data_IF_637104179212
#
_entry.id   IF_637104179212
#
_cell.length_a   1.000
_cell.length_b   1.000
_cell.length_c   1.000
_cell.angle_alpha   90.00
_cell.angle_beta   90.00
_cell.angle_gamma   90.00
#
_symmetry.space_group_name_H-M   'P 1'
#
loop_
_entity.id
_entity.type
_entity.pdbx_description
1 polymer ?
#
# COMPACT_ATOMS: atom_id res chain seq x y z
N UNK A 1 33.44 36.02 -67.17
CA UNK A 1 34.28 34.34 -67.97
C UNK A 1 33.45 32.75 -68.04
N UNK A 2 32.39 33.05 -68.09
CA UNK A 2 31.72 31.91 -68.34
C UNK A 2 30.73 32.08 -69.30
N UNK A 3 31.09 32.72 -70.15
CA UNK A 3 30.49 32.59 -71.76
C UNK A 3 31.39 31.95 -72.49
N UNK A 4 31.62 30.74 -72.23
CA UNK A 4 32.14 29.38 -73.35
C UNK A 4 31.18 28.58 -73.55
N UNK A 5 30.94 28.49 -74.57
CA UNK A 5 30.02 27.37 -75.46
C UNK A 5 30.45 25.67 -75.22
N UNK A 6 31.78 25.78 -74.63
CA UNK A 6 32.21 24.24 -74.31
C UNK A 6 31.21 24.13 -72.90
N UNK A 7 30.75 23.14 -73.18
CA UNK A 7 30.11 22.23 -71.51
C UNK A 7 31.11 22.08 -70.77
N UNK A 8 31.98 21.18 -71.16
CA UNK A 8 33.01 20.78 -70.17
C UNK A 8 34.07 22.04 -69.61
N UNK A 9 34.69 23.05 -70.30
CA UNK A 9 34.91 24.26 -69.65
C UNK A 9 34.48 24.85 -68.70
N UNK A 10 32.69 25.04 -69.08
CA UNK A 10 31.89 25.74 -68.50
C UNK A 10 31.59 24.51 -66.79
N UNK A 11 31.52 23.70 -67.32
CA UNK A 11 31.63 22.30 -65.67
C UNK A 11 32.50 22.57 -64.65
N UNK A 12 34.06 22.50 -65.42
CA UNK A 12 35.51 23.02 -64.62
C UNK A 12 35.12 24.03 -63.95
N UNK A 13 34.90 25.24 -64.79
CA UNK A 13 34.42 26.59 -63.89
C UNK A 13 33.67 26.94 -62.73
N UNK A 14 32.70 26.20 -63.32
CA UNK A 14 31.89 25.82 -62.50
C UNK A 14 31.63 25.18 -60.69
N UNK A 15 32.64 24.10 -61.24
CA UNK A 15 33.18 23.36 -60.18
C UNK A 15 34.57 24.07 -59.03
N UNK A 16 35.71 24.76 -60.00
CA UNK A 16 36.48 25.90 -59.15
C UNK A 16 35.81 26.47 -58.38
N UNK A 17 34.62 27.00 -59.07
CA UNK A 17 34.09 28.12 -57.81
C UNK A 17 33.28 27.86 -57.05
N UNK A 18 32.30 26.66 -57.35
CA UNK A 18 32.28 25.66 -55.88
C UNK A 18 33.42 24.90 -55.08
N UNK A 19 34.57 24.42 -55.05
CA UNK A 19 35.56 24.31 -54.66
C UNK A 19 36.29 25.67 -53.70
N UNK A 20 36.23 27.22 -54.84
CA UNK A 20 36.55 27.99 -53.98
C UNK A 20 35.41 28.49 -52.74
N UNK A 21 34.42 28.60 -52.97
CA UNK A 21 33.29 28.65 -52.26
C UNK A 21 33.69 27.30 -50.85
N UNK A 22 33.55 26.40 -51.18
CA UNK A 22 33.52 25.72 -49.66
C UNK A 22 35.35 25.62 -49.11
N UNK A 23 36.02 26.09 -49.91
CA UNK A 23 37.44 26.23 -49.35
C UNK A 23 37.62 28.10 -48.45
N UNK A 24 36.85 28.63 -48.60
CA UNK A 24 36.63 30.21 -47.68
C UNK A 24 34.93 30.56 -47.69
N UNK A 25 34.43 30.24 -47.10
CA UNK A 25 32.70 30.51 -47.21
C UNK A 25 32.63 32.13 -47.61
N UNK A 26 33.38 32.80 -46.82
CA UNK A 26 33.56 34.20 -46.64
C UNK A 26 34.31 35.04 -47.37
N UNK A 27 35.10 34.40 -48.50
CA UNK A 27 35.24 35.56 -49.48
C UNK A 27 33.97 35.89 -50.50
N UNK A 28 33.34 35.22 -50.39
CA UNK A 28 31.76 35.96 -51.33
C UNK A 28 30.95 36.61 -50.41
N UNK A 29 31.48 37.51 -49.11
CA UNK A 29 31.12 38.65 -48.50
C UNK A 29 32.02 39.81 -48.44
N UNK A 30 33.36 39.09 -49.50
CA UNK A 30 34.03 40.31 -49.76
C UNK A 30 34.09 40.46 -50.92
N UNK A 31 33.31 40.26 -51.72
CA UNK A 31 33.02 40.01 -53.59
C UNK A 31 32.24 41.62 -53.77
N UNK A 32 32.88 42.42 -54.62
CA UNK A 32 31.85 43.49 -54.95
C UNK A 32 30.12 42.88 -55.19
N UNK A 33 29.54 43.56 -54.75
CA UNK A 33 27.93 42.99 -55.43
C UNK A 33 27.79 43.09 -56.97
N UNK A 34 28.32 44.22 -57.46
CA UNK A 34 28.34 43.82 -58.98
C UNK A 34 28.68 42.42 -59.54
N UNK A 35 29.91 42.25 -59.04
CA UNK A 35 30.33 41.09 -59.91
C UNK A 35 30.12 40.08 -59.27
N UNK A 36 28.96 39.70 -58.15
CA UNK A 36 28.27 38.67 -57.38
C UNK A 36 26.90 39.11 -58.37
N UNK A 37 26.56 39.46 -58.84
CA UNK A 37 25.33 39.51 -59.50
C UNK A 37 25.45 39.29 -61.18
N UNK A 38 26.51 39.61 -61.91
CA UNK A 38 27.10 39.00 -63.00
C UNK A 38 27.54 37.59 -63.13
N UNK A 39 27.96 37.12 -62.17
CA UNK A 39 28.36 35.86 -62.00
C UNK A 39 26.83 34.70 -61.61
N UNK A 40 25.89 35.08 -60.71
CA UNK A 40 24.49 34.85 -60.66
C UNK A 40 23.86 35.03 -61.58
N UNK A 41 23.74 35.96 -63.08
CA UNK A 41 23.54 36.19 -64.03
C UNK A 41 23.61 35.34 -64.94
N UNK A 42 25.20 35.17 -65.36
CA UNK A 42 25.48 33.62 -66.03
C UNK A 42 25.08 32.25 -65.58
N UNK A 43 24.85 32.41 -64.04
CA UNK A 43 24.22 31.14 -63.71
C UNK A 43 23.14 30.63 -64.16
N UNK A 44 22.25 31.83 -63.97
CA UNK A 44 20.57 31.32 -64.28
C UNK A 44 20.70 31.90 -65.97
N UNK A 45 21.27 32.76 -66.49
CA UNK A 45 21.10 31.92 -68.06
C UNK A 45 21.84 30.72 -68.63
N UNK A 46 22.87 30.42 -67.73
CA UNK A 46 23.09 28.75 -68.14
C UNK A 46 22.13 28.17 -67.77
N UNK A 47 21.39 28.14 -66.64
CA UNK A 47 19.89 27.40 -66.35
C UNK A 47 18.46 27.50 -67.73
N UNK A 48 19.09 28.62 -68.26
CA UNK A 48 18.11 29.17 -68.76
C UNK A 48 18.36 28.47 -70.65
N UNK A 49 19.50 28.74 -70.73
CA UNK A 49 19.81 28.58 -72.29
C UNK A 49 20.55 27.06 -72.36
N UNK A 50 20.71 26.25 -71.31
CA UNK A 50 21.19 24.45 -71.63
C UNK A 50 19.70 24.02 -71.81
N UNK A 51 20.48 23.04 -72.33
CA UNK A 51 19.57 21.48 -72.69
C UNK A 51 20.51 20.61 -72.03
N UNK A 52 21.46 20.37 -71.03
CA UNK A 52 22.22 19.76 -70.96
C UNK A 52 22.08 19.30 -69.58
N UNK A 53 21.78 18.22 -68.67
CA UNK A 53 21.64 17.72 -67.34
C UNK A 53 22.40 18.23 -66.28
N UNK A 54 23.65 17.61 -66.95
CA UNK A 54 25.21 17.81 -66.24
C UNK A 54 25.59 18.95 -66.22
N UNK A 55 25.50 20.15 -66.90
CA UNK A 55 25.62 21.49 -66.57
C UNK A 55 24.72 21.93 -65.84
N UNK A 56 23.12 21.58 -66.36
CA UNK A 56 21.65 22.62 -65.14
C UNK A 56 22.15 21.72 -63.56
N UNK A 57 22.76 20.34 -63.32
CA UNK A 57 23.06 20.14 -62.20
C UNK A 57 23.95 20.79 -61.38
N UNK A 58 25.54 21.34 -62.24
CA UNK A 58 26.03 22.01 -61.96
C UNK A 58 25.82 23.41 -61.52
N UNK A 59 25.31 24.21 -62.70
CA UNK A 59 25.19 25.13 -62.32
C UNK A 59 23.65 25.13 -61.04
N UNK A 60 23.12 24.61 -60.89
CA UNK A 60 22.13 24.87 -59.66
C UNK A 60 22.92 23.97 -58.55
N UNK A 61 23.51 22.99 -58.53
CA UNK A 61 24.41 22.93 -57.66
C UNK A 61 25.64 24.11 -56.53
N UNK A 62 25.90 25.00 -58.08
CA UNK A 62 26.72 26.48 -57.43
C UNK A 62 25.83 27.16 -56.87
N UNK A 63 24.75 27.43 -57.44
CA UNK A 63 23.73 28.68 -56.64
C UNK A 63 23.20 28.01 -55.29
N UNK A 64 23.07 26.57 -54.76
CA UNK A 64 22.86 26.06 -53.56
C UNK A 64 24.16 26.20 -52.91
N UNK A 65 25.67 25.83 -53.22
CA UNK A 65 26.97 25.85 -52.31
C UNK A 65 26.82 27.70 -52.10
N UNK A 66 26.67 28.87 -52.55
CA UNK A 66 26.71 29.78 -53.02
C UNK A 66 25.68 30.42 -51.89
N UNK A 67 24.63 29.93 -51.99
CA UNK A 67 23.70 30.11 -50.96
C UNK A 67 23.48 29.92 -49.71
N UNK A 68 24.82 28.79 -49.18
CA UNK A 68 24.75 28.21 -47.94
C UNK A 68 25.51 29.09 -47.72
N UNK A 69 26.57 29.63 -48.35
CA UNK A 69 27.92 30.09 -47.82
C UNK A 69 27.65 31.88 -47.84
N UNK A 70 26.95 32.09 -48.67
CA UNK A 70 26.63 33.78 -48.30
C UNK A 70 24.61 33.87 -48.21
N UNK A 71 24.21 33.73 -46.96
CA UNK A 71 22.71 33.50 -47.41
C UNK A 71 22.16 34.93 -47.88
N UNK A 72 22.71 36.13 -47.83
CA UNK A 72 21.70 37.54 -48.35
C UNK A 72 21.84 37.04 -49.86
N UNK A 73 22.49 36.37 -50.49
CA UNK A 73 22.05 36.05 -52.21
C UNK A 73 20.94 35.13 -51.85
N UNK A 74 19.99 34.47 -51.24
CA UNK A 74 18.32 34.12 -51.07
C UNK A 74 18.47 35.89 -51.41
N UNK A 75 18.62 36.18 -50.87
CA UNK A 75 17.31 37.55 -50.95
C UNK A 75 17.44 38.23 -52.22
N UNK A 76 18.27 38.03 -52.92
CA UNK A 76 19.03 38.58 -54.25
C UNK A 76 18.39 37.83 -55.34
N UNK A 77 17.93 36.46 -54.96
CA UNK A 77 17.75 35.80 -55.75
C UNK A 77 16.36 35.96 -56.01
N UNK A 78 15.24 35.97 -55.16
CA UNK A 78 14.12 36.21 -55.08
C UNK A 78 13.74 37.80 -54.99
N UNK A 79 14.86 38.77 -55.33
CA UNK A 79 14.23 39.81 -55.67
C UNK A 79 14.27 40.44 -56.74
N UNK A 80 15.75 39.65 -57.86
CA UNK A 80 16.23 39.69 -59.11
C UNK A 80 15.73 39.16 -60.09
N UNK A 81 15.30 37.94 -59.44
CA UNK A 81 15.06 36.42 -60.62
C UNK A 81 13.82 36.16 -60.06
N UNK A 82 12.87 36.59 -60.47
CA UNK A 82 11.60 36.56 -59.96
C UNK A 82 10.86 34.93 -60.77
N UNK A 83 12.12 35.20 -62.37
CA UNK A 83 11.17 34.15 -63.11
C UNK A 83 12.23 32.55 -62.92
N UNK A 84 13.20 32.09 -61.81
CA UNK A 84 14.09 31.11 -61.75
C UNK A 84 13.13 30.11 -61.18
N UNK A 85 12.10 30.31 -60.30
CA UNK A 85 11.04 29.01 -59.46
C UNK A 85 10.41 28.58 -60.76
N UNK A 86 9.56 29.39 -61.54
CA UNK A 86 9.28 28.49 -62.62
C UNK A 86 10.16 27.86 -63.98
N UNK A 87 11.31 28.82 -63.63
CA UNK A 87 12.81 28.05 -64.70
C UNK A 87 12.77 26.58 -64.18
N UNK A 88 12.88 26.28 -62.81
CA UNK A 88 13.34 25.50 -62.53
C UNK A 88 12.19 24.06 -62.08
N UNK A 89 11.05 24.47 -63.12
CA UNK A 89 9.97 23.54 -63.51
C UNK A 89 10.56 22.70 -64.62
N UNK A 90 11.63 23.29 -65.56
CA UNK A 90 12.14 22.69 -66.76
C UNK A 90 12.91 21.92 -66.57
N UNK A 91 13.38 21.49 -65.50
CA UNK A 91 14.56 20.83 -65.30
C UNK A 91 13.99 19.39 -64.23
N UNK A 92 12.88 19.32 -64.20
CA UNK A 92 11.45 18.40 -63.72
C UNK A 92 12.06 17.24 -64.61
N UNK A 93 12.56 15.78 -63.55
CA UNK A 93 12.59 14.60 -64.30
C UNK A 93 14.10 14.29 -65.39
N UNK A 94 15.12 15.66 -65.03
CA UNK A 94 16.20 15.52 -65.51
C UNK A 94 17.32 14.78 -64.82
N UNK A 95 17.11 14.13 -63.87
CA UNK A 95 18.28 13.40 -63.05
C UNK A 95 18.94 13.73 -61.85
N UNK A 96 18.11 15.37 -61.32
CA UNK A 96 19.00 15.67 -60.24
C UNK A 96 17.93 17.01 -59.77
N UNK A 97 17.19 15.74 -59.18
CA UNK A 97 15.79 16.77 -58.48
C UNK A 97 16.21 16.76 -57.20
N UNK A 98 16.98 15.89 -56.59
CA UNK A 98 17.65 16.56 -55.42
C UNK A 98 17.71 17.78 -54.49
N UNK A 99 18.67 18.36 -55.87
CA UNK A 99 19.41 19.82 -55.47
C UNK A 99 17.92 21.17 -56.55
N UNK A 100 17.12 20.41 -57.65
CA UNK A 100 15.84 21.26 -57.38
C UNK A 100 14.77 21.49 -56.50
N UNK A 101 14.40 20.35 -55.41
CA UNK A 101 13.78 20.64 -54.79
C UNK A 101 14.49 20.98 -53.71
N UNK A 102 15.60 21.13 -53.26
CA UNK A 102 16.27 22.24 -52.08
C UNK A 102 16.92 23.80 -52.83
N UNK A 103 17.13 23.42 -53.84
CA UNK A 103 17.15 25.40 -54.34
C UNK A 103 15.86 25.75 -54.20
N UNK A 104 14.68 24.81 -54.49
CA UNK A 104 12.98 25.82 -54.68
C UNK A 104 12.61 25.65 -53.51
N UNK A 105 13.01 24.68 -52.16
CA UNK A 105 12.79 24.96 -50.86
C UNK A 105 13.57 26.45 -50.32
N UNK A 106 14.68 27.03 -50.78
CA UNK A 106 15.57 28.33 -50.47
C UNK A 106 14.34 29.22 -50.72
N UNK A 107 14.15 29.17 -52.43
CA UNK A 107 13.38 30.08 -52.52
C UNK A 107 11.83 30.20 -52.55
N UNK A 108 11.35 29.66 -51.78
CA UNK A 108 10.38 29.36 -50.99
C UNK A 108 10.19 30.42 -50.07
N UNK A 109 11.24 29.71 -49.03
CA UNK A 109 11.55 30.14 -47.81
C UNK A 109 11.73 31.68 -47.81
N UNK A 110 12.14 31.83 -48.97
CA UNK A 110 12.34 33.50 -49.01
C UNK A 110 13.44 34.35 -48.17
N UNK A 111 13.32 34.02 -47.35
CA UNK A 111 14.50 34.61 -46.32
C UNK A 111 14.94 33.56 -45.54
N UNK A 112 16.60 34.52 -44.91
CA UNK A 112 17.09 33.13 -44.07
C UNK A 112 17.02 32.62 -43.03
N UNK A 113 16.14 33.84 -42.26
CA UNK A 113 15.37 33.14 -40.99
C UNK A 113 14.19 32.04 -41.18
N UNK A 114 13.54 32.36 -41.76
CA UNK A 114 12.66 30.60 -42.69
C UNK A 114 13.24 29.40 -43.34
N UNK A 115 14.12 29.68 -43.64
CA UNK A 115 15.17 28.33 -43.98
C UNK A 115 15.12 27.69 -42.93
N UNK A 116 16.03 28.27 -41.93
CA UNK A 116 16.82 28.07 -40.73
C UNK A 116 15.27 27.38 -39.78
N UNK A 117 14.02 28.51 -39.60
CA UNK A 117 12.76 27.74 -39.25
C UNK A 117 12.54 26.75 -39.36
N UNK A 118 12.48 26.04 -41.08
CA UNK A 118 12.01 25.42 -41.38
C UNK A 118 13.09 23.99 -41.12
N UNK A 119 14.47 24.02 -41.44
CA UNK A 119 15.81 22.94 -40.75
C UNK A 119 15.17 22.10 -39.66
N UNK A 120 14.81 23.28 -38.45
CA UNK A 120 14.53 23.13 -37.18
C UNK A 120 13.11 21.82 -36.65
N UNK A 121 11.86 22.38 -38.48
CA UNK A 121 10.97 22.08 -37.95
C UNK A 121 10.99 20.19 -38.75
N UNK A 122 11.52 20.09 -39.60
CA UNK A 122 12.05 19.10 -40.20
C UNK A 122 12.53 18.20 -38.75
N UNK A 123 13.85 18.39 -38.81
CA UNK A 123 14.09 17.96 -37.69
C UNK A 123 13.58 17.70 -36.24
N UNK A 124 13.20 18.72 -35.59
CA UNK A 124 11.74 18.31 -34.91
C UNK A 124 11.19 17.03 -35.33
N UNK A 125 10.11 17.30 -36.56
CA UNK A 125 9.14 16.00 -37.08
C UNK A 125 9.89 14.51 -37.44
N UNK A 126 11.22 14.98 -37.13
CA UNK A 126 12.18 13.39 -37.44
C UNK A 126 11.96 12.71 -35.63
N UNK A 127 12.33 14.11 -35.14
CA UNK A 127 12.42 13.26 -33.63
C UNK A 127 10.98 13.25 -33.09
N UNK A 128 10.21 13.58 -33.37
CA UNK A 128 8.74 13.16 -33.19
C UNK A 128 8.63 12.13 -33.38
N UNK A 129 8.59 11.86 -34.90
CA UNK A 129 8.16 10.32 -35.57
C UNK A 129 9.18 9.07 -34.88
N UNK A 130 10.04 9.38 -34.56
CA UNK A 130 10.64 8.26 -34.03
C UNK A 130 10.52 7.95 -32.67
N UNK A 131 10.18 9.04 -31.84
CA UNK A 131 9.50 9.13 -30.26
C UNK A 131 8.67 8.60 -30.40
N UNK A 132 7.38 8.79 -31.24
CA UNK A 132 5.92 8.30 -31.31
C UNK A 132 6.07 6.62 -31.31
N UNK A 133 6.82 6.52 -32.75
CA UNK A 133 7.81 5.08 -33.20
C UNK A 133 8.04 4.19 -31.99
N UNK A 134 9.07 4.86 -31.23
CA UNK A 134 9.54 4.21 -29.84
C UNK A 134 8.58 4.06 -28.53
N UNK A 135 7.35 5.13 -28.63
CA UNK A 135 6.47 4.86 -27.30
C UNK A 135 5.47 3.90 -27.82
N UNK A 136 5.19 3.36 -29.06
CA UNK A 136 4.26 2.40 -29.52
C UNK A 136 4.70 1.22 -29.51
N UNK A 137 5.91 0.91 -30.07
CA UNK A 137 6.67 -0.24 -29.28
C UNK A 137 6.83 -0.21 -28.16
N UNK A 138 7.43 0.05 -27.25
CA UNK A 138 7.08 -0.31 -26.10
C UNK A 138 6.29 -0.60 -25.45
N UNK A 139 5.11 0.29 -25.58
CA UNK A 139 3.63 -0.39 -25.05
C UNK A 139 3.05 -1.62 -25.71
N UNK A 140 3.39 -1.75 -27.00
CA UNK A 140 3.09 -2.96 -27.23
C UNK A 140 4.26 -4.05 -27.02
N UNK A 141 5.16 -4.21 -26.33
CA UNK A 141 6.12 -4.97 -25.88
C UNK A 141 5.42 -5.17 -24.54
N UNK A 142 5.30 -4.24 -23.64
CA UNK A 142 4.37 -4.38 -22.23
C UNK A 142 3.21 -5.10 -22.02
N UNK A 143 2.16 -4.64 -23.28
CA UNK A 143 0.78 -5.07 -23.59
C UNK A 143 1.54 -6.57 -23.89
N UNK A 144 2.31 -7.04 -24.96
CA UNK A 144 2.48 -8.46 -24.96
C UNK A 144 3.05 -9.43 -23.82
N UNK A 145 3.96 -8.90 -22.96
CA UNK A 145 4.52 -9.56 -22.17
C UNK A 145 3.38 -9.21 -21.15
N UNK A 146 2.38 -8.75 -20.54
CA UNK A 146 1.46 -8.71 -19.56
C UNK A 146 0.06 -9.96 -20.16
N UNK A 147 -0.46 -9.90 -21.20
CA UNK A 147 -0.81 -10.85 -22.00
C UNK A 147 -0.39 -12.42 -21.51
N UNK A 148 1.40 -12.25 -22.41
CA UNK A 148 2.06 -14.25 -22.34
C UNK A 148 2.12 -14.41 -20.54
N UNK A 149 2.09 -13.32 -19.62
CA UNK A 149 1.60 -13.74 -18.13
C UNK A 149 0.68 -14.10 -17.52
N UNK A 150 -0.28 -13.17 -18.48
CA UNK A 150 -1.84 -14.02 -18.07
C UNK A 150 -1.85 -15.25 -18.58
N UNK A 151 -1.94 -14.94 -19.63
CA UNK A 151 -1.84 -16.69 -20.32
C UNK A 151 -1.20 -17.73 -19.82
N UNK A 152 0.33 -17.88 -19.38
CA UNK A 152 1.10 -18.53 -18.31
C UNK A 152 -0.07 -18.57 -17.15
N UNK A 153 -0.67 -18.00 -16.07
CA UNK A 153 -1.20 -18.21 -15.47
C UNK A 153 -1.99 -18.61 -15.21
N UNK A 154 -3.09 -18.41 -16.54
CA UNK A 154 -4.46 -19.24 -16.71
C UNK A 154 -4.10 -20.68 -16.62
N UNK A 155 -3.30 -20.83 -17.81
CA UNK A 155 -2.60 -22.28 -18.11
C UNK A 155 -2.33 -23.06 -16.84
N UNK A 156 -1.61 -22.40 -15.83
CA UNK A 156 -1.50 -23.44 -14.61
C UNK A 156 -2.21 -23.08 -13.23
N UNK A 157 -3.32 -22.50 -13.42
CA UNK A 157 -4.13 -22.20 -12.70
C UNK A 157 -5.25 -23.61 -13.42
N UNK A 158 -5.62 -23.50 -14.66
CA UNK A 158 -6.13 -24.72 -15.02
C UNK A 158 -5.65 -26.25 -14.79
N UNK A 159 -4.04 -26.56 -15.07
CA UNK A 159 -3.50 -27.42 -14.82
C UNK A 159 -3.88 -27.94 -13.44
N UNK A 160 -3.65 -26.83 -12.46
CA UNK A 160 -3.42 -27.28 -10.95
C UNK A 160 -5.00 -28.01 -10.70
N UNK A 161 -6.03 -27.09 -11.34
CA UNK A 161 -7.57 -27.46 -11.00
C UNK A 161 -7.88 -28.71 -11.24
N UNK A 162 -7.27 -28.91 -12.47
CA UNK A 162 -7.49 -30.65 -13.20
C UNK A 162 -6.67 -31.54 -12.10
N UNK A 163 -5.61 -31.25 -11.54
CA UNK A 163 -4.43 -31.59 -11.02
C UNK A 163 -5.57 -32.06 -9.74
N UNK A 164 -5.75 -31.29 -9.24
CA UNK A 164 -6.68 -31.11 -7.41
C UNK A 164 -7.94 -32.32 -8.24
N UNK A 165 -8.77 -32.05 -8.97
CA UNK A 165 -10.00 -32.78 -9.42
C UNK A 165 -9.84 -34.55 -9.22
N UNK A 166 -8.12 -35.04 -9.71
CA UNK A 166 -7.45 -36.10 -10.21
C UNK A 166 -7.20 -36.49 -8.60
N UNK A 167 -6.86 -35.63 -8.06
CA UNK A 167 -6.27 -36.32 -6.63
C UNK A 167 -7.84 -35.95 -5.89
N UNK A 168 -8.79 -35.89 -5.52
CA UNK A 168 -10.04 -35.16 -5.30
C UNK A 168 -10.84 -37.04 -5.69
N UNK A 169 -10.84 -37.51 -6.69
CA UNK A 169 -11.32 -38.50 -7.90
C UNK A 169 -10.62 -39.89 -7.04
N UNK A 170 -9.42 -39.79 -7.09
CA UNK A 170 -8.45 -40.46 -6.02
C UNK A 170 -8.99 -41.12 -4.77
N UNK A 171 -9.04 -40.15 -4.27
CA UNK A 171 -8.89 -39.84 -2.70
C UNK A 171 -10.67 -40.70 -2.65
N UNK A 172 -11.52 -40.02 -3.41
CA UNK A 172 -13.19 -40.92 -3.40
C UNK A 172 -12.79 -42.05 -3.52
N UNK A 173 -12.27 -42.47 -4.69
CA UNK A 173 -12.41 -43.65 -5.15
C UNK A 173 -11.75 -44.81 -3.74
N UNK A 174 -10.18 -44.25 -3.33
CA UNK A 174 -9.61 -45.00 -2.40
C UNK A 174 -10.75 -45.12 -1.11
N UNK A 175 -11.35 -43.97 -0.61
CA UNK A 175 -11.96 -43.94 0.50
C UNK A 175 -13.89 -45.04 0.03
N UNK A 176 -13.98 -45.22 -0.79
CA UNK A 176 -15.29 -45.82 -1.88
C UNK A 176 -14.37 -47.30 -1.27
N UNK A 177 -13.60 -47.89 -2.09
CA UNK A 177 -12.38 -49.20 -2.10
C UNK A 177 -12.72 -49.81 -0.24
N UNK A 178 -12.07 -48.76 0.37
CA UNK A 178 -12.08 -49.30 1.83
C UNK A 178 -13.51 -49.53 2.49
N UNK A 179 -14.65 -48.56 1.98
CA UNK A 179 -15.33 -48.52 2.84
C UNK A 179 -16.25 -50.31 2.24
N UNK A 180 -16.14 -50.18 0.95
CA UNK A 180 -16.56 -51.71 0.62
C UNK A 180 -15.58 -52.75 1.01
N UNK A 181 -14.47 -52.50 1.24
CA UNK A 181 -13.65 -53.48 1.91
C UNK A 181 -13.76 -54.03 3.71
N UNK A 182 -14.01 -52.83 4.13
CA UNK A 182 -14.42 -53.06 5.09
C UNK A 182 -15.62 -53.65 5.51
N UNK A 183 -17.24 -53.46 5.15
CA UNK A 183 -18.28 -54.14 4.45
C UNK A 183 -18.54 -55.25 4.33
N UNK A 184 -17.18 -55.77 3.35
CA UNK A 184 -16.94 -57.19 2.98
C UNK A 184 -16.68 -57.95 4.07
N UNK A 185 -15.63 -57.15 5.12
CA UNK A 185 -15.05 -58.05 6.04
C UNK A 185 -15.61 -58.20 7.21
N UNK A 186 -16.53 -57.23 7.28
CA UNK A 186 -18.15 -57.18 8.58
C UNK A 186 -18.35 -58.11 8.35
N UNK A 187 -19.20 -58.63 6.71
CA UNK A 187 -20.25 -59.49 6.48
C UNK A 187 -19.22 -61.01 6.51
N UNK A 188 -18.81 -60.89 6.45
CA UNK A 188 -17.52 -62.32 6.21
C UNK A 188 -16.90 -62.66 7.64
N UNK A 189 -16.94 -61.97 8.63
CA UNK A 189 -16.74 -61.89 10.25
C UNK A 189 -18.38 -62.38 10.67
N UNK A 190 -19.39 -61.78 10.20
CA UNK A 190 -20.62 -61.99 10.78
C UNK A 190 -21.34 -63.36 10.07
N UNK A 191 -20.80 -63.21 9.07
CA UNK A 191 -21.56 -64.83 8.37
C UNK A 191 -20.65 -66.19 9.47
N UNK A 192 -19.31 -65.65 9.94
CA UNK A 192 -18.43 -67.10 10.40
C UNK A 192 -18.72 -67.14 11.95
N UNK A 193 -19.08 -66.28 12.46
CA UNK A 193 -20.34 -66.13 13.80
C UNK A 193 -21.15 -66.49 13.91
N UNK A 194 -22.42 -65.91 12.79
CA UNK A 194 -23.42 -66.63 12.65
C UNK A 194 -23.79 -68.36 12.72
N UNK A 195 -22.36 -68.55 11.55
CA UNK A 195 -22.43 -70.27 12.04
C UNK A 195 -21.84 -71.17 13.36
N UNK A 196 -21.13 -70.06 13.37
CA UNK A 196 -20.25 -70.55 15.21
C UNK A 196 -21.56 -70.37 15.80
N UNK A 197 -22.30 -70.06 15.54
CA UNK A 197 -23.94 -69.77 17.10
C UNK A 197 -24.52 -70.38 16.86
N UNK A 198 -24.64 -71.41 15.05
CA UNK A 198 -25.39 -72.03 15.19
C UNK A 198 -25.04 -73.48 15.35
N UNK A 199 -23.92 -73.97 15.81
CA UNK A 199 -23.47 -74.80 15.98
C UNK A 199 -23.34 -75.05 17.96
N UNK A 200 -23.40 -74.22 18.61
CA UNK A 200 -23.54 -74.47 19.76
C UNK A 200 -24.58 -74.44 20.66
N UNK A 201 -24.55 -74.81 21.86
CA UNK A 201 -25.59 -74.41 22.85
C UNK A 201 -26.38 -73.42 23.51
N UNK A 202 -27.32 -73.12 23.07
CA UNK A 202 -27.94 -71.93 23.47
C UNK A 202 -27.65 -71.53 24.82
N UNK A 203 -27.57 -71.87 25.69
CA UNK A 203 -26.74 -71.44 27.38
C UNK A 203 -25.07 -70.74 26.73
N UNK A 204 -24.49 -71.21 25.95
CA UNK A 204 -23.21 -70.59 25.65
C UNK A 204 -23.60 -69.23 24.69
N UNK A 205 -24.43 -69.53 24.23
CA UNK A 205 -24.77 -68.07 23.17
C UNK A 205 -25.15 -67.22 23.90
N UNK A 206 -26.07 -67.37 24.71
CA UNK A 206 -26.62 -66.65 25.49
C UNK A 206 -25.32 -65.78 26.44
N UNK A 207 -24.42 -66.49 27.03
CA UNK A 207 -23.09 -66.27 27.36
C UNK A 207 -22.58 -65.25 26.74
N UNK A 208 -22.13 -65.59 25.87
CA UNK A 208 -21.47 -64.91 24.60
C UNK A 208 -22.39 -63.56 23.91
N UNK A 209 -23.65 -63.93 24.17
CA UNK A 209 -24.38 -62.21 23.50
C UNK A 209 -24.24 -61.50 24.97
N UNK A 210 -24.56 -61.96 26.48
CA UNK A 210 -24.21 -61.03 27.61
C UNK A 210 -22.52 -60.02 27.55
N UNK A 211 -21.71 -61.02 27.47
CA UNK A 211 -20.56 -60.33 27.25
C UNK A 211 -20.18 -59.73 26.01
N UNK A 212 -20.72 -59.75 24.95
CA UNK A 212 -20.92 -58.59 23.40
C UNK A 212 -21.37 -57.31 23.90
N UNK A 213 -22.83 -57.41 24.43
CA UNK A 213 -23.29 -56.26 25.21
C UNK A 213 -23.01 -55.40 25.77
N UNK A 214 -21.91 -55.98 27.29
CA UNK A 214 -21.15 -55.56 27.65
C UNK A 214 -19.89 -55.24 27.52
N UNK A 215 -19.29 -55.25 26.58
CA UNK A 215 -18.24 -54.71 25.77
C UNK A 215 -18.68 -53.24 24.78
N UNK A 216 -20.06 -53.93 24.38
CA UNK A 216 -20.13 -52.52 23.48
C UNK A 216 -20.75 -51.92 24.48
N UNK A 217 -21.23 -51.96 25.62
CA UNK A 217 -22.08 -50.96 26.59
C UNK A 217 -20.53 -50.24 26.84
N UNK A 218 -19.57 -50.59 27.33
CA UNK A 218 -18.08 -50.07 27.93
C UNK A 218 -17.88 -48.89 26.43
N UNK A 219 -17.79 -49.35 25.29
CA UNK A 219 -17.45 -49.21 23.79
C UNK A 219 -18.40 -47.35 23.50
N UNK A 220 -19.35 -47.81 23.93
CA UNK A 220 -20.25 -46.60 23.44
C UNK A 220 -20.11 -45.50 25.45
N UNK A 221 -20.37 -46.02 26.12
CA UNK A 221 -19.63 -45.23 27.24
C UNK A 221 -18.26 -44.17 26.92
N UNK A 222 -17.49 -44.77 26.65
CA UNK A 222 -16.00 -44.43 26.51
C UNK A 222 -16.38 -43.47 25.53
N UNK A 223 -16.62 -43.23 24.61
CA UNK A 223 -16.87 -42.49 22.96
C UNK A 223 -17.61 -41.70 23.85
N UNK A 224 -19.13 -41.61 24.70
CA UNK A 224 -19.32 -40.77 25.16
C UNK A 224 -19.00 -39.72 25.85
N UNK A 225 -18.28 -39.98 27.12
CA UNK A 225 -17.29 -39.67 27.74
C UNK A 225 -16.56 -38.58 27.02
N UNK A 226 -15.61 -39.04 26.32
CA UNK A 226 -14.71 -38.59 25.29
C UNK A 226 -15.65 -37.11 24.61
N UNK A 227 -16.70 -37.61 23.89
CA UNK A 227 -17.49 -36.38 23.16
C UNK A 227 -17.86 -35.56 24.09
N UNK A 228 -18.40 -35.71 25.34
CA UNK A 228 -18.80 -34.70 26.24
C UNK A 228 -17.69 -33.76 26.48
N UNK A 229 -16.33 -34.51 26.69
CA UNK A 229 -15.21 -33.73 27.34
C UNK A 229 -14.88 -32.79 25.97
N UNK A 230 -14.43 -32.86 25.05
CA UNK A 230 -14.37 -32.25 23.89
C UNK A 230 -15.56 -30.99 23.75
N UNK A 231 -16.86 -31.74 24.16
CA UNK A 231 -17.88 -30.52 23.45
C UNK A 231 -17.54 -29.44 24.79
N UNK A 232 -17.42 -29.83 26.09
CA UNK A 232 -17.27 -28.75 26.85
C UNK A 232 -15.36 -28.67 26.63
N UNK A 233 -14.85 -28.35 26.45
CA UNK A 233 -13.89 -27.75 25.59
C UNK A 233 -13.70 -27.11 24.77
N UNK A 234 -14.90 -27.57 23.59
CA UNK A 234 -15.23 -26.37 22.53
C UNK A 234 -16.17 -25.35 23.11
N UNK A 235 -16.61 -25.50 24.00
CA UNK A 235 -17.45 -24.66 24.91
C UNK A 235 -16.43 -23.55 25.82
N UNK A 236 -15.37 -24.21 26.35
CA UNK A 236 -14.22 -23.13 27.33
C UNK A 236 -13.19 -22.35 25.68
N UNK A 237 -12.92 -23.44 24.85
CA UNK A 237 -11.95 -23.20 24.07
C UNK A 237 -11.78 -21.42 23.64
N UNK A 238 -12.59 -20.53 23.63
CA UNK A 238 -13.13 -19.22 23.78
C UNK A 238 -12.46 -18.51 24.67
N UNK A 239 -12.82 -18.79 25.62
CA UNK A 239 -12.39 -18.10 27.01
C UNK A 239 -11.02 -18.25 27.71
N UNK A 240 -10.83 -19.65 27.07
CA UNK A 240 -9.33 -19.80 27.46
C UNK A 240 -8.31 -19.29 25.80
N UNK A 241 -8.41 -18.76 24.85
CA UNK A 241 -7.70 -17.71 24.19
C UNK A 241 -7.97 -16.66 24.64
N UNK A 242 -8.56 -15.79 25.15
CA UNK A 242 -9.47 -14.47 25.50
C UNK A 242 -8.39 -14.51 26.91
N UNK A 243 -8.33 -15.80 28.08
CA UNK A 243 -7.64 -15.85 28.77
C UNK A 243 -6.32 -15.70 28.56
N UNK A 244 -5.75 -16.19 27.42
CA UNK A 244 -4.23 -16.34 27.20
C UNK A 244 -3.56 -15.19 26.65
N UNK A 245 -4.71 -14.46 25.50
CA UNK A 245 -4.31 -13.17 25.03
C UNK A 245 -4.31 -12.09 26.25
N UNK A 246 -5.53 -12.02 26.92
CA UNK A 246 -5.33 -11.37 28.33
C UNK A 246 -4.06 -11.08 29.19
N UNK A 247 -3.74 -12.60 29.56
CA UNK A 247 -2.19 -12.83 30.08
C UNK A 247 -1.05 -12.42 29.82
N UNK A 248 -1.09 -12.44 28.09
CA UNK A 248 0.12 -11.58 27.47
C UNK A 248 0.05 -10.64 27.07
N UNK A 249 -1.06 -9.74 27.29
CA UNK A 249 -1.06 -8.08 27.59
C UNK A 249 -0.91 -7.65 28.97
N UNK A 250 -1.29 -8.46 29.57
CA UNK A 250 -0.96 -7.55 31.03
C UNK A 250 0.52 -7.98 31.06
N UNK A 251 1.11 -8.88 31.46
CA UNK A 251 2.56 -9.22 31.12
C UNK A 251 3.48 -8.32 30.14
N UNK A 252 2.74 -7.83 29.36
CA UNK A 252 3.37 -7.20 28.07
C UNK A 252 2.98 -5.64 28.96
N UNK A 253 2.33 -5.03 29.65
CA UNK A 253 1.82 -3.92 30.03
C UNK A 253 2.74 -3.53 31.21
N UNK A 254 2.80 -4.51 32.22
CA UNK A 254 3.35 -5.20 33.59
C UNK A 254 5.12 -4.32 32.90
N UNK A 255 5.95 -5.21 32.08
CA UNK A 255 6.95 -5.09 31.24
C UNK A 255 7.20 -3.71 31.04
N UNK A 256 6.21 -3.04 30.58
CA UNK A 256 6.45 -1.15 29.74
C UNK A 256 6.39 -0.58 30.88
N UNK A 257 5.09 -0.91 31.89
CA UNK A 257 5.33 0.20 33.06
C UNK A 257 6.69 -0.13 34.25
N UNK A 258 7.21 -1.26 34.18
CA UNK A 258 8.63 -1.47 34.46
C UNK A 258 9.70 -0.72 33.71
N UNK A 259 9.62 -0.62 32.66
CA UNK A 259 10.57 0.04 31.36
C UNK A 259 10.47 1.43 32.14
N UNK A 260 9.13 1.96 31.79
CA UNK A 260 8.58 3.29 31.99
C UNK A 260 9.34 4.17 33.73
N UNK A 261 9.00 3.26 34.66
CA UNK A 261 9.42 3.17 35.70
C UNK A 261 10.81 3.73 36.15
N UNK A 262 11.58 2.69 35.60
CA UNK A 262 13.37 3.04 35.29
C UNK A 262 13.60 4.69 34.71
N UNK A 263 13.08 4.37 33.47
CA UNK A 263 13.29 5.86 32.87
C UNK A 263 12.72 6.56 33.47
N UNK A 264 11.28 6.91 33.94
CA UNK A 264 11.12 8.15 35.10
C UNK A 264 12.18 8.31 36.12
N UNK A 265 12.72 7.20 36.96
CA UNK A 265 14.00 7.39 37.78
C UNK A 265 14.71 7.95 37.15
N UNK A 266 15.55 7.79 35.61
CA UNK A 266 16.65 8.45 35.30
C UNK A 266 15.95 9.72 34.71
N UNK A 267 15.11 9.81 34.24
CA UNK A 267 14.54 11.06 33.80
C UNK A 267 14.43 12.04 35.30
N UNK A 268 13.65 11.71 36.28
CA UNK A 268 14.27 12.50 37.76
C UNK A 268 15.23 12.69 38.01
N UNK A 269 16.10 12.32 37.51
CA UNK A 269 17.72 11.93 37.76
C UNK A 269 18.33 13.44 37.09
N UNK A 270 17.73 13.66 36.11
CA UNK A 270 17.54 14.30 34.79
C UNK A 270 17.51 15.65 34.87
N UNK A 271 16.37 15.80 35.70
CA UNK A 271 15.73 17.06 36.24
C UNK A 271 15.90 17.40 37.21
N UNK A 272 16.57 16.73 37.87
CA UNK A 272 17.86 17.31 39.48
C UNK A 272 18.15 18.34 39.42
N UNK A 273 19.04 18.85 37.98
CA UNK A 273 19.44 19.41 37.48
C UNK A 273 18.48 20.53 36.72
N UNK A 274 18.26 21.65 37.84
CA UNK A 274 17.39 23.15 37.47
C UNK A 274 18.20 23.14 36.20
N UNK A 275 17.49 22.95 35.27
CA UNK A 275 17.43 23.89 34.37
C UNK A 275 17.33 25.53 34.29
N UNK A 276 19.04 25.87 34.51
CA UNK A 276 18.94 27.40 34.18
C UNK A 276 18.10 28.18 33.01
N UNK A 277 17.59 29.17 33.63
CA UNK A 277 16.96 29.95 31.47
C UNK A 277 17.66 30.02 30.67
N UNK A 278 18.82 30.12 30.89
CA UNK A 278 19.83 30.09 29.84
C UNK A 278 19.60 28.98 28.96
N UNK A 279 19.34 27.83 29.53
CA UNK A 279 19.30 26.60 28.99
C UNK A 279 18.11 26.76 28.59
N UNK A 280 16.70 27.16 28.89
CA UNK A 280 15.54 26.84 28.31
C UNK A 280 15.41 27.76 26.57
N UNK A 281 16.17 28.82 27.06
CA UNK A 281 16.52 29.96 25.59
C UNK A 281 17.34 29.03 24.68
N UNK A 282 17.93 28.17 24.72
CA UNK A 282 19.51 27.28 24.10
C UNK A 282 18.23 26.05 23.73
N UNK A 283 17.41 26.04 24.50
CA UNK A 283 16.68 24.22 23.66
C UNK A 283 15.59 24.62 23.35
N UNK A 284 14.90 26.07 23.12
CA UNK A 284 13.69 26.65 22.35
C UNK A 284 14.78 26.97 20.83
N UNK A 285 15.30 27.67 20.82
CA UNK A 285 16.33 27.81 20.02
C UNK A 285 16.15 26.61 18.64
N UNK A 286 17.16 25.56 19.54
CA UNK A 286 17.21 24.10 19.07
C UNK A 286 15.57 23.87 18.66
N UNK A 287 14.46 23.98 19.11
CA UNK A 287 13.35 23.48 18.70
C UNK A 287 12.49 23.87 17.46
N UNK A 288 12.69 25.73 17.87
CA UNK A 288 12.83 26.13 16.28
C UNK A 288 13.53 26.04 15.24
N UNK A 289 14.57 26.11 15.39
CA UNK A 289 15.68 25.55 13.91
C UNK A 289 15.50 24.44 13.60
N UNK A 290 15.14 23.21 14.31
CA UNK A 290 14.91 21.87 14.17
C UNK A 290 13.06 22.57 13.16
N UNK A 291 12.35 22.97 13.73
CA UNK A 291 10.76 23.20 13.10
C UNK A 291 10.85 23.83 11.92
N UNK A 292 11.83 24.62 11.71
CA UNK A 292 12.30 25.96 10.64
C UNK A 292 13.21 24.48 9.48
N UNK A 293 14.12 23.75 9.93
CA UNK A 293 14.54 22.85 8.89
C UNK A 293 13.81 21.68 8.46
N UNK A 294 12.67 21.56 9.40
CA UNK A 294 11.25 20.27 9.30
C UNK A 294 9.97 20.81 9.12
N UNK A 295 10.13 22.20 8.08
CA UNK A 295 8.36 22.72 7.49
C UNK A 295 8.14 21.90 7.10
N UNK A 296 6.61 21.72 7.71
CA UNK A 296 5.82 20.54 6.58
C UNK A 296 5.01 21.58 5.45
N UNK A 297 5.66 21.21 4.44
CA UNK A 297 5.63 21.81 2.69
C UNK A 297 4.11 21.27 2.34
N UNK A 298 3.04 22.03 1.88
CA UNK A 298 2.68 21.34 1.38
C UNK A 298 0.77 21.20 2.18
N UNK A 299 1.03 21.58 3.24
CA UNK A 299 -0.51 21.56 4.31
C UNK A 299 -0.63 22.70 4.35
N UNK A 300 -2.32 23.35 3.66
CA UNK A 300 -2.82 24.54 3.92
C UNK A 300 -3.52 24.38 5.20
N UNK A 301 -3.37 25.32 6.14
CA UNK A 301 -3.43 25.66 8.06
C UNK A 301 -5.01 25.00 7.25
N UNK A 302 -6.33 25.23 6.75
CA UNK A 302 -7.79 24.91 6.68
C UNK A 302 -7.48 23.15 6.62
N UNK A 303 -6.29 22.77 6.06
CA UNK A 303 -6.26 21.20 5.55
C UNK A 303 -6.06 20.71 6.87
N UNK A 304 -5.02 20.85 7.39
CA UNK A 304 -4.89 20.92 9.14
C UNK A 304 -5.64 20.66 9.88
N UNK A 305 -6.64 21.79 9.79
CA UNK A 305 -7.77 21.87 10.92
C UNK A 305 -8.99 20.77 10.58
N UNK A 306 -8.91 20.99 9.40
CA UNK A 306 -10.10 19.84 8.80
C UNK A 306 -9.51 18.54 9.21
N UNK A 307 -8.18 18.36 8.72
CA UNK A 307 -7.89 16.64 9.71
C UNK A 307 -7.74 16.30 10.69
N UNK A 308 -7.41 17.77 11.92
CA UNK A 308 -7.63 17.81 13.15
C UNK A 308 -9.16 17.61 13.74
N UNK A 309 -10.56 18.06 13.08
CA UNK A 309 -11.33 18.22 12.66
C UNK A 309 -11.89 16.59 12.51
N UNK A 310 -11.84 16.05 11.74
CA UNK A 310 -11.96 14.37 11.25
C UNK A 310 -11.92 13.61 12.53
N UNK A 311 -10.53 13.98 12.52
CA UNK A 311 -9.77 12.89 13.65
C UNK A 311 -10.62 12.86 14.73
N UNK A 312 -10.60 14.38 15.15
CA UNK A 312 -11.72 14.58 16.60
C UNK A 312 -13.35 13.71 16.81
N UNK A 313 -13.41 14.12 15.27
CA UNK A 313 -15.07 13.01 15.02
C UNK A 313 -15.32 11.70 15.25
N UNK A 314 -13.92 11.05 14.51
CA UNK A 314 -13.71 9.12 14.40
C UNK A 314 -13.19 8.76 15.53
N UNK A 315 -12.64 10.14 16.42
CA UNK A 315 -12.32 9.58 18.13
C UNK A 315 -13.90 9.37 18.85
N UNK A 316 -14.40 10.55 19.10
CA UNK A 316 -15.91 10.95 19.10
C UNK A 316 -17.13 9.98 19.08
N UNK A 317 -16.72 9.56 17.54
CA UNK A 317 -17.58 8.07 17.10
C UNK A 317 -17.38 7.13 17.82
N UNK A 318 -15.98 6.39 17.91
CA UNK A 318 -15.51 5.32 18.30
C UNK A 318 -15.69 5.51 20.04
N UNK A 319 -15.56 6.22 20.82
CA UNK A 319 -16.28 6.69 22.27
C UNK A 319 -17.43 6.54 22.48
N UNK A 320 -18.25 6.94 21.72
CA UNK A 320 -19.81 6.63 21.53
C UNK A 320 -19.75 4.92 21.49
N UNK A 321 -19.39 4.18 20.32
CA UNK A 321 -19.88 3.20 20.15
C UNK A 321 -19.16 2.29 21.29
N UNK A 322 -18.10 2.67 21.84
CA UNK A 322 -17.01 1.86 23.18
C UNK A 322 -18.22 1.78 24.59
N UNK A 323 -18.98 3.43 24.78
CA UNK A 323 -19.08 3.68 25.89
C UNK A 323 -20.67 2.46 26.71
N UNK A 324 -21.11 2.06 25.19
CA UNK A 324 -22.27 0.85 25.58
C UNK A 324 -21.16 -0.32 26.36
N UNK A 325 -20.04 -1.18 25.20
CA UNK A 325 -19.38 -1.96 25.78
C UNK A 325 -18.42 -1.28 27.21
N UNK A 326 -17.85 -0.29 27.61
CA UNK A 326 -17.49 0.08 28.65
C UNK A 326 -18.48 -0.04 29.84
N UNK A 327 -19.40 0.69 29.83
CA UNK A 327 -20.68 0.03 31.00
C UNK A 327 -20.21 -1.72 31.46
N UNK A 328 -20.30 -2.62 30.23
CA UNK A 328 -20.45 -4.01 30.22
C UNK A 328 -19.17 -4.70 30.74
N UNK A 329 -17.88 -3.82 30.47
CA UNK A 329 -16.99 -4.31 30.57
C UNK A 329 -16.58 -4.00 32.00
N UNK A 330 -17.22 -2.71 32.37
CA UNK A 330 -16.57 -2.19 33.96
C UNK A 330 -17.77 -2.81 34.75
N UNK A 331 -19.19 -3.81 34.31
CA UNK A 331 -19.63 -4.54 35.39
C UNK A 331 -19.72 -5.69 35.66
N UNK A 332 -18.17 -6.52 34.47
CA UNK A 332 -17.52 -7.34 34.49
C UNK A 332 -16.31 -7.84 35.25
N UNK A 333 -15.42 -6.11 35.12
CA UNK A 333 -14.24 -6.15 36.23
C UNK A 333 -14.70 -5.98 37.53
N UNK A 334 -15.96 -5.59 37.88
CA UNK A 334 -16.16 -5.15 39.15
C UNK A 334 -17.07 -6.55 40.02
N UNK A 335 -17.77 -7.34 39.21
CA UNK A 335 -18.34 -8.87 39.29
C UNK A 335 -16.69 -9.77 39.54
N UNK A 336 -15.97 -9.20 38.72
CA UNK A 336 -14.44 -10.32 38.80
C UNK A 336 -13.79 -9.60 39.85
N UNK A 337 -13.82 -8.35 40.37
CA UNK A 337 -13.25 -7.95 41.62
C UNK A 337 -13.79 -8.36 42.86
N UNK A 338 -14.93 -8.54 42.90
CA UNK A 338 -15.87 -9.16 43.98
C UNK A 338 -15.77 -10.22 44.14
N UNK A 339 -15.58 -11.49 43.14
CA UNK A 339 -15.65 -12.87 43.03
C UNK A 339 -13.97 -12.54 43.91
N UNK A 340 -13.45 -12.23 43.67
CA UNK A 340 -12.10 -12.33 44.32
C UNK A 340 -11.68 -11.81 45.29
N UNK A 341 -12.40 -10.74 45.61
CA UNK A 341 -12.39 -10.00 47.01
C UNK A 341 -13.70 -11.17 47.84
N UNK A 342 -14.63 -12.02 47.94
CA UNK A 342 -15.60 -12.95 48.12
C UNK A 342 -14.65 -14.19 48.40
N UNK A 343 -13.69 -14.93 47.69
CA UNK A 343 -12.39 -15.81 47.77
C UNK A 343 -11.55 -15.49 48.53
N UNK A 344 -10.60 -13.98 48.76
CA UNK A 344 -10.41 -14.05 49.66
C UNK A 344 -11.01 -13.65 51.15
N UNK A 345 -11.63 -13.04 51.32
CA UNK A 345 -12.68 -13.52 52.50
C UNK A 345 -13.14 -14.58 52.96
N UNK A 346 -13.65 -15.63 51.88
CA UNK A 346 -13.75 -17.17 52.52
C UNK A 346 -12.38 -17.98 52.54
N UNK A 347 -10.98 -17.36 52.15
CA UNK A 347 -9.89 -17.95 52.91
C UNK A 347 -9.04 -17.23 53.66
N UNK A 348 -10.26 -16.10 54.31
CA UNK A 348 -9.21 -15.67 55.46
C UNK A 348 -8.65 -16.76 56.53
N UNK A 349 -7.70 -16.22 56.97
CA UNK A 349 -7.31 -17.29 58.28
C UNK A 349 -7.72 -17.00 59.47
N UNK A 350 -7.97 -17.53 60.44
CA UNK A 350 -8.53 -17.14 61.87
C UNK A 350 -7.74 -16.18 62.47
N UNK A 351 -8.24 -15.36 63.69
CA UNK A 351 -7.17 -14.50 64.02
C UNK A 351 -6.03 -15.06 64.34
N UNK A 352 -5.95 -16.17 64.99
CA UNK A 352 -5.03 -16.93 65.71
C UNK A 352 -3.50 -17.36 64.98
N UNK A 353 -3.73 -17.68 63.83
CA UNK A 353 -3.27 -18.51 62.51
C UNK A 353 -2.55 -17.07 61.56
N UNK A 354 -3.31 -15.95 61.61
CA UNK A 354 -2.75 -14.94 60.96
C UNK A 354 -1.31 -14.95 60.82
N UNK A 355 -0.77 -14.56 59.84
CA UNK A 355 0.87 -14.42 59.00
C UNK A 355 1.03 -13.09 58.70
N UNK A 356 2.08 -12.77 59.20
CA UNK A 356 2.47 -10.79 58.54
C UNK A 356 1.87 -10.46 57.11
N UNK A 357 2.83 -11.97 56.04
CA UNK A 357 2.09 -11.56 54.50
C UNK A 357 0.33 -11.79 54.44
N UNK A 358 -0.25 -12.52 55.53
CA UNK A 358 -1.60 -12.44 55.69
C UNK A 358 -2.52 -10.85 55.97
N UNK A 359 -1.57 -10.37 56.88
CA UNK A 359 -1.60 -8.22 57.02
C UNK A 359 -1.76 -8.23 55.95
N UNK A 360 -0.72 -8.46 55.04
CA UNK A 360 -0.06 -7.35 53.31
C UNK A 360 -0.97 -7.29 53.14
N UNK A 361 -1.55 -8.92 52.67
CA UNK A 361 -2.85 -9.16 51.26
C UNK A 361 -3.88 -8.44 51.99
N UNK A 362 -4.59 -8.35 52.83
CA UNK A 362 -5.90 -8.07 53.22
C UNK A 362 -6.23 -6.37 53.74
N UNK A 363 -4.42 -6.13 53.38
CA UNK A 363 -4.61 -4.29 53.62
C UNK A 363 -4.51 -3.60 52.34
N UNK A 364 -5.39 -2.77 51.77
CA UNK A 364 -5.05 -1.64 50.96
C UNK A 364 -3.96 -0.92 50.96
N UNK A 365 -3.59 -0.55 50.15
CA UNK A 365 -2.26 0.11 49.46
C UNK A 365 -2.44 1.72 49.31
N UNK A 366 -3.76 1.93 49.11
CA UNK A 366 -4.89 3.27 48.93
C UNK A 366 -4.99 3.75 50.51
N UNK A 367 -4.36 4.57 50.77
CA UNK A 367 -4.32 5.61 52.07
C UNK A 367 -5.75 5.65 52.50
N UNK A 368 -6.81 6.66 51.77
CA UNK A 368 -7.72 7.00 51.66
C UNK A 368 -8.92 5.57 52.44
N UNK A 369 -8.34 4.52 51.30
CA UNK A 369 -9.21 3.15 51.61
C UNK A 369 -8.88 2.90 52.67
N UNK A 370 -8.36 2.25 53.23
CA UNK A 370 -7.28 2.13 54.55
C UNK A 370 -7.65 2.90 55.65
N UNK A 371 -7.93 4.20 55.77
CA UNK A 371 -7.99 5.63 56.38
C UNK A 371 -9.70 4.88 56.46
N UNK A 372 -10.44 4.98 55.75
CA UNK A 372 -12.11 4.71 55.51
C UNK A 372 -12.43 3.44 56.38
N UNK A 373 -11.47 2.05 55.99
CA UNK A 373 -11.35 1.01 56.68
C UNK A 373 -11.42 0.87 57.88
N UNK A 374 -10.06 1.26 58.74
CA UNK A 374 -10.09 1.70 60.20
C UNK A 374 -10.77 2.71 61.25
N UNK A 375 -11.27 3.81 60.53
CA UNK A 375 -12.80 4.53 60.71
C UNK A 375 -13.57 3.54 60.96
N UNK A 376 -14.41 3.32 59.91
CA UNK A 376 -15.34 1.83 60.01
C UNK A 376 -15.03 0.92 61.13
N UNK A 377 -13.97 0.37 61.04
CA UNK A 377 -14.09 -0.75 62.31
C UNK A 377 -14.00 0.22 63.53
N UNK A 378 -13.31 1.67 63.98
CA UNK A 378 -13.28 1.88 65.00
C UNK A 378 -14.56 2.39 65.38
N UNK A 379 -15.50 3.03 64.50
CA UNK A 379 -16.76 2.79 64.57
C UNK A 379 -17.88 1.81 65.31
N UNK A 380 -17.42 0.29 64.89
CA UNK A 380 -18.17 -0.96 64.98
C UNK A 380 -17.18 -1.64 66.12
N UNK A 381 -16.08 -1.42 66.60
CA UNK A 381 -15.76 -1.40 68.09
C UNK A 381 -16.25 -1.13 69.08
N UNK A 382 -16.17 0.84 68.79
CA UNK A 382 -17.05 1.20 69.79
C UNK A 382 -18.70 1.06 69.58
N UNK A 383 -19.22 0.64 68.65
CA UNK A 383 -20.81 0.16 68.56
C UNK A 383 -20.48 -1.25 69.57
N UNK A 384 -19.58 -1.95 69.48
CA UNK A 384 -19.69 -3.13 70.08
C UNK A 384 -19.26 -2.76 71.89
N UNK A 385 -18.08 -2.54 72.01
CA UNK A 385 -18.42 -1.64 73.47
C UNK A 385 -19.23 -1.02 74.10
N UNK A 386 -20.25 -0.74 72.93
CA UNK A 386 -21.73 0.36 74.06
C UNK A 386 -22.21 -0.53 75.01
N UNK A 387 -22.50 -0.10 76.14
CA UNK A 387 -23.42 -0.67 76.89
C UNK A 387 -24.73 -1.29 76.68
N UNK A 388 -25.62 -1.97 76.95
CA UNK A 388 -26.79 -2.68 76.26
C UNK A 388 -28.23 -1.71 75.79
N UNK A 389 -27.72 -0.76 77.09
CA UNK A 389 -28.71 0.48 76.72
C UNK A 389 -28.46 1.67 75.65
N UNK A 390 -27.78 1.63 74.82
CA UNK A 390 -26.95 2.91 74.22
C UNK A 390 -26.98 1.99 72.54
N UNK A 391 -27.10 0.90 73.06
CA UNK A 391 -27.37 0.06 71.60
C UNK A 391 -29.13 0.26 71.15
N UNK A 392 -29.87 0.70 71.73
CA UNK A 392 -31.29 0.25 71.60
C UNK A 392 -31.60 1.80 70.76
N UNK A 393 -30.62 2.30 70.58
CA UNK A 393 -30.93 4.02 69.57
C UNK A 393 -30.59 3.77 67.98
N UNK A 394 -30.11 3.11 67.74
CA UNK A 394 -29.77 2.44 66.45
C UNK A 394 -30.61 2.05 65.94
N UNK A 395 -31.19 0.96 66.68
CA UNK A 395 -32.72 0.26 65.30
C UNK A 395 -33.52 0.77 65.17
N UNK A 396 -33.79 2.33 65.58
CA UNK A 396 -34.65 3.15 65.16
C UNK A 396 -34.33 3.92 64.06
N UNK A 397 -33.00 3.89 63.83
CA UNK A 397 -32.69 4.93 62.50
C UNK A 397 -32.40 3.77 61.52
N UNK A 398 -32.65 2.33 60.94
CA UNK A 398 -32.59 1.55 60.18
C UNK A 398 -34.24 2.18 59.48
N UNK A 399 -34.31 3.09 58.58
CA UNK A 399 -35.51 2.49 57.82
C UNK A 399 -36.28 1.88 57.49
N UNK A 400 -36.12 0.34 57.86
CA UNK A 400 -36.56 -0.71 57.70
C UNK A 400 -37.86 -1.52 57.89
N UNK A 401 -38.22 -0.38 58.72
CA UNK A 401 -38.95 -0.92 59.64
C UNK A 401 -40.45 0.15 59.12
N UNK A 402 -40.66 1.11 58.26
CA UNK A 402 -41.89 1.80 57.92
C UNK A 402 -42.82 1.14 56.82
N UNK A 403 -42.32 -0.01 56.05
CA UNK A 403 -43.40 -0.32 55.20
C UNK A 403 -44.31 -1.58 55.40
N UNK A 404 -43.86 -1.84 56.91
CA UNK A 404 -44.96 -2.92 57.36
C UNK A 404 -46.14 -2.59 57.67
N UNK A 405 -46.61 -1.53 58.35
CA UNK A 405 -47.56 -0.66 58.95
C UNK A 405 -48.50 -0.15 57.74
N UNK A 406 -48.46 0.05 56.85
CA UNK A 406 -49.36 0.94 55.66
C UNK A 406 -49.83 -0.36 54.47
N UNK A 407 -49.32 -1.34 55.04
CA UNK A 407 -50.50 -2.31 54.11
C UNK A 407 -51.58 -3.09 54.90
N UNK A 408 -51.61 -3.15 56.42
CA UNK A 408 -53.00 -3.09 57.41
C UNK A 408 -54.36 -2.35 57.44
N UNK A 409 -54.00 -1.04 56.46
CA UNK A 409 -55.23 -0.18 56.67
C UNK A 409 -55.82 0.09 55.79
N UNK A 410 -55.48 -0.89 54.53
CA UNK A 410 -56.28 -1.28 53.02
C UNK A 410 -57.74 -2.16 53.03
N UNK A 411 -58.39 -2.94 54.16
CA UNK A 411 -59.17 -3.42 53.90
C UNK A 411 -59.93 -3.30 55.30
N UNK A 412 -60.72 -2.14 55.10
CA UNK A 412 -62.09 -2.05 56.32
C UNK A 412 -63.25 -1.28 55.36
N UNK A 413 -63.62 -1.39 54.43
CA UNK A 413 -64.99 -0.61 53.99
C UNK A 413 -65.72 -2.01 53.50
#
# INVERSE_FOLDING_TARGET
MLLTDDVETSRSVMSLIQNAVHANPTALQTLEEKFLFSLLDEFVYKLSASTDSTLGRSATRTILDMTEAHPTIVEILCARFKGLRPLLGKWSGKGFEKELRELTKVLDAGTVEQVESQKLHDAARKIQAMYRGYRMRTQLKKANKALSTLQRSFRKKRANKEQEQAVQKQQAELKHQLRVRRQRALREARRKELYLMESLPAPQVNKHISQQQKSAAIKIQKIWRGHNSRKKFQTEKGSRVQYRAAALIQRQVRLWLERRRRVKLDESFMFSQQLSDSRRVELQGKIREYREMHAVHGISREKLKEQHENAHTVLASHMMRRAASLKADQRRVLLAALDTDAEMMIAAPKLGEATEEDILLFSSKSVPVAAKARHSHAEHMRAMNLQWYQKLGDEFQDGSLRDDLEENSAYNF
#
